data_IF_302568135654
#
_entry.id   IF_302568135654
#
_cell.length_a   1.000
_cell.length_b   1.000
_cell.length_c   1.000
_cell.angle_alpha   90.00
_cell.angle_beta   90.00
_cell.angle_gamma   90.00
#
_symmetry.space_group_name_H-M   'P 1'
#
loop_
_entity.id
_entity.type
_entity.pdbx_description
1 polymer ?
#
# COMPACT_ATOMS: atom_id res chain seq x y z
N UNK A 1 12.06 -21.02 21.53
CA UNK A 1 12.87 -19.75 20.88
C UNK A 1 11.51 -20.12 19.17
N UNK A 2 10.31 -19.88 19.13
CA UNK A 2 10.00 -20.27 18.18
C UNK A 2 10.70 -19.67 16.69
N UNK A 3 11.14 -21.16 15.96
CA UNK A 3 11.77 -20.84 14.80
C UNK A 3 10.78 -20.58 13.64
N UNK A 4 9.31 -20.40 14.16
CA UNK A 4 8.40 -19.40 13.16
C UNK A 4 8.50 -18.44 13.45
N UNK A 5 8.67 -17.75 14.43
CA UNK A 5 8.80 -15.96 14.71
C UNK A 5 10.14 -15.93 13.85
N UNK A 6 11.73 -16.88 13.67
CA UNK A 6 12.72 -16.13 13.54
C UNK A 6 12.40 -16.32 12.14
N UNK A 7 12.18 -16.69 11.11
CA UNK A 7 12.04 -16.67 10.09
C UNK A 7 11.13 -15.55 9.34
N UNK A 8 9.82 -15.49 10.03
CA UNK A 8 9.26 -13.65 9.92
C UNK A 8 9.86 -12.78 10.26
N UNK A 9 11.11 -12.95 11.33
CA UNK A 9 12.06 -11.70 11.54
C UNK A 9 12.83 -11.62 10.56
N UNK A 10 13.27 -12.20 9.77
CA UNK A 10 14.33 -12.38 8.20
C UNK A 10 13.85 -11.53 7.27
N UNK A 11 12.21 -11.93 7.46
CA UNK A 11 11.48 -11.25 5.81
C UNK A 11 12.04 -9.67 5.98
N UNK A 12 12.70 -9.19 4.56
CA UNK A 12 12.98 -7.54 4.98
C UNK A 12 11.53 -6.80 5.04
N UNK A 13 11.36 -5.66 6.68
CA UNK A 13 10.31 -5.09 6.30
C UNK A 13 9.76 -4.45 5.20
N UNK A 14 10.63 -3.85 4.81
CA UNK A 14 10.22 -3.10 3.15
C UNK A 14 9.35 -4.32 2.63
N UNK A 15 9.82 -5.38 2.27
CA UNK A 15 9.14 -6.73 1.40
C UNK A 15 7.63 -6.92 1.86
N UNK A 16 7.43 -6.67 2.97
CA UNK A 16 6.43 -6.93 3.94
C UNK A 16 5.33 -6.34 3.41
N UNK A 17 5.88 -4.50 3.74
CA UNK A 17 5.10 -3.40 3.51
C UNK A 17 4.57 -3.43 2.38
N UNK A 18 5.71 -3.74 0.83
CA UNK A 18 4.64 -3.74 -0.07
C UNK A 18 4.05 -4.49 -0.78
N UNK A 19 4.17 -5.61 0.21
CA UNK A 19 2.85 -6.77 0.05
C UNK A 19 1.77 -7.05 0.65
N UNK A 20 1.89 -5.85 1.10
CA UNK A 20 0.96 -5.35 2.26
C UNK A 20 -0.15 -4.43 1.38
N UNK A 21 0.79 -3.33 0.85
CA UNK A 21 0.27 -2.74 -0.34
C UNK A 21 -0.55 -2.59 -1.28
N UNK A 22 0.01 -3.88 -2.04
CA UNK A 22 -0.22 -4.87 -3.19
C UNK A 22 -1.50 -5.63 -3.02
N UNK A 23 -1.76 -6.40 -1.66
CA UNK A 23 -2.65 -6.58 -0.85
C UNK A 23 -4.00 -6.08 -0.66
N UNK A 24 -3.76 -4.96 -0.81
CA UNK A 24 -4.74 -4.33 -0.39
C UNK A 24 -5.31 -3.55 -1.77
N UNK A 25 -4.43 -3.03 -2.77
CA UNK A 25 -5.06 -2.54 -3.62
C UNK A 25 -5.72 -4.04 -4.66
N UNK A 26 -5.06 -4.65 -4.55
CA UNK A 26 -6.07 -6.06 -5.21
C UNK A 26 -7.26 -6.39 -4.46
N UNK A 27 -7.72 -6.34 -3.51
CA UNK A 27 -8.80 -6.34 -2.37
C UNK A 27 -9.76 -5.59 -3.23
N UNK A 28 -9.35 -4.05 -2.80
CA UNK A 28 -9.91 -2.74 -3.19
C UNK A 28 -10.90 -2.86 -4.04
N UNK A 29 -9.67 -2.99 -4.98
CA UNK A 29 -10.01 -3.07 -6.75
C UNK A 29 -10.95 -4.78 -7.40
N UNK A 30 -10.93 -5.96 -6.09
CA UNK A 30 -11.83 -6.61 -6.39
C UNK A 30 -13.22 -6.63 -5.82
N UNK A 31 -13.61 -5.56 -4.63
CA UNK A 31 -14.43 -5.37 -4.05
C UNK A 31 -15.27 -4.19 -4.94
N UNK A 32 -14.36 -3.11 -6.18
CA UNK A 32 -15.11 -2.40 -6.90
C UNK A 32 -15.77 -2.78 -7.81
N UNK A 33 -15.10 -3.96 -8.49
CA UNK A 33 -15.49 -4.99 -9.60
C UNK A 33 -16.54 -5.66 -9.21
N UNK A 34 -16.54 -6.32 -8.11
CA UNK A 34 -18.59 -6.95 -7.66
C UNK A 34 -19.30 -5.92 -7.35
N UNK A 35 -18.91 -4.48 -7.52
CA UNK A 35 -20.16 -3.71 -6.80
C UNK A 35 -21.38 -3.40 -8.30
N UNK A 36 -22.32 -3.69 -7.53
CA UNK A 36 -23.40 -3.23 -8.36
C UNK A 36 -23.83 -1.92 -9.56
N UNK A 37 -22.44 -0.79 -8.99
CA UNK A 37 -22.42 0.70 -10.05
C UNK A 37 -22.62 0.49 -11.21
N UNK A 38 -22.89 0.95 -12.11
CA UNK A 38 -22.61 1.10 -13.24
C UNK A 38 -21.22 1.20 -13.83
N UNK A 39 -20.90 1.17 -14.90
CA UNK A 39 -19.34 0.91 -15.50
C UNK A 39 -18.63 1.49 -15.33
N UNK A 40 -18.78 2.43 -15.78
CA UNK A 40 -18.48 4.32 -15.93
C UNK A 40 -17.66 4.55 -14.21
N UNK A 41 -18.74 4.56 -13.22
CA UNK A 41 -18.44 4.55 -12.13
C UNK A 41 -17.23 3.23 -11.47
N UNK A 42 -17.69 2.37 -11.91
CA UNK A 42 -16.64 1.22 -11.49
C UNK A 42 -14.96 1.94 -11.88
N UNK A 43 -14.72 2.11 -12.91
CA UNK A 43 -13.95 2.74 -13.60
C UNK A 43 -13.22 3.82 -12.96
N UNK A 44 -13.95 4.82 -12.70
CA UNK A 44 -13.87 5.76 -12.25
C UNK A 44 -12.90 5.46 -10.85
N UNK A 45 -13.47 4.79 -9.99
CA UNK A 45 -13.25 3.84 -8.23
C UNK A 45 -11.82 3.51 -8.56
N UNK A 46 -11.41 2.32 -9.40
CA UNK A 46 -10.46 1.52 -10.21
C UNK A 46 -9.37 3.11 -9.84
N UNK A 47 -9.82 3.45 -11.06
CA UNK A 47 -8.38 4.86 -10.98
C UNK A 47 -8.18 5.13 -9.92
N UNK A 48 -9.38 5.80 -8.97
CA UNK A 48 -8.64 6.71 -7.58
C UNK A 48 -7.92 5.62 -6.52
N UNK A 49 -8.10 4.17 -6.34
CA UNK A 49 -7.94 3.24 -6.03
C UNK A 49 -6.14 3.15 -6.00
N UNK A 50 -5.69 3.18 -7.41
CA UNK A 50 -4.55 3.23 -8.45
C UNK A 50 -3.42 4.12 -8.05
N UNK A 51 -4.44 5.65 -7.91
CA UNK A 51 -3.87 6.85 -7.58
C UNK A 51 -3.53 7.26 -6.43
N UNK A 52 -4.18 6.36 -4.93
CA UNK A 52 -3.88 5.92 -3.88
C UNK A 52 -2.60 6.14 -2.86
N UNK A 53 -1.84 5.33 -4.07
CA UNK A 53 -0.69 4.85 -3.31
C UNK A 53 -0.08 5.85 -3.92
N UNK A 54 0.25 6.61 -5.03
CA UNK A 54 1.06 7.82 -5.69
C UNK A 54 0.89 9.06 -5.11
N UNK A 55 -0.47 8.90 -4.63
CA UNK A 55 -0.65 10.78 -3.95
C UNK A 55 -0.40 9.86 -2.59
N UNK A 56 0.05 9.05 -1.38
CA UNK A 56 0.87 8.77 -0.64
C UNK A 56 2.19 8.70 -0.87
N UNK A 57 2.12 8.16 -1.66
CA UNK A 57 4.22 8.32 -1.81
C UNK A 57 4.57 9.96 -2.03
N UNK A 58 3.86 10.18 -2.20
CA UNK A 58 4.28 11.78 -2.82
C UNK A 58 3.92 13.03 -1.47
N UNK A 59 2.80 12.72 -1.17
CA UNK A 59 2.45 12.92 0.37
C UNK A 59 3.78 12.68 1.54
N UNK A 60 3.86 11.35 1.57
CA UNK A 60 5.03 11.33 2.33
C UNK A 60 6.61 11.60 1.98
N UNK A 61 6.74 11.79 0.74
CA UNK A 61 8.15 12.61 0.28
C UNK A 61 8.12 13.98 0.44
N UNK A 62 6.98 14.99 1.13
CA UNK A 62 6.60 16.51 0.90
C UNK A 62 6.73 16.72 2.51
N UNK A 63 5.90 15.48 3.07
CA UNK A 63 5.62 15.78 4.66
C UNK A 63 6.34 14.47 5.69
N UNK A 64 7.09 13.75 4.99
CA UNK A 64 7.81 12.23 6.27
C UNK A 64 8.87 12.66 6.42
N UNK A 65 9.11 12.34 7.58
CA UNK A 65 10.23 12.71 8.56
C UNK A 65 11.47 12.98 8.19
N UNK A 66 11.89 14.09 7.78
CA UNK A 66 13.41 14.78 7.50
C UNK A 66 14.05 14.19 8.75
N UNK A 67 13.95 13.29 9.68
CA UNK A 67 14.31 12.94 10.49
C UNK A 67 15.89 12.72 11.04
N UNK A 68 16.43 12.38 9.51
CA UNK A 68 17.46 11.37 9.59
C UNK A 68 18.65 12.46 8.97
N UNK A 69 18.38 13.92 8.68
CA UNK A 69 19.38 15.00 8.50
C UNK A 69 20.01 15.92 9.86
N UNK A 70 19.77 16.12 10.79
CA UNK A 70 19.67 16.38 11.55
C UNK A 70 20.96 15.74 12.62
N UNK A 71 20.99 14.14 12.48
CA UNK A 71 22.25 13.23 12.76
C UNK A 71 23.57 12.94 12.44
N UNK A 72 23.75 14.18 11.81
CA UNK A 72 25.82 14.22 11.76
C UNK A 72 26.13 15.53 12.26
#
# INVERSE_FOLDING_TARGET
MNAALDWAAALDPRLVLLALLAALNLWATGITALSTAPRREKVLWVAVIFLCPIVGSVLWFVFGPKLWAERR
#
